data_IF_833389239223
#
_entry.id   IF_833389239223
#
_cell.length_a   1.000
_cell.length_b   1.000
_cell.length_c   1.000
_cell.angle_alpha   90.00
_cell.angle_beta   90.00
_cell.angle_gamma   90.00
#
_symmetry.space_group_name_H-M   'P 1'
#
loop_
_entity.id
_entity.type
_entity.pdbx_description
1 polymer ?
#
# COMPACT_ATOMS: atom_id res chain seq x y z
N UNK A 1 5.18 11.25 7.16
CA UNK A 1 5.62 10.00 5.80
C UNK A 1 4.61 9.73 5.39
N UNK A 2 4.21 9.37 3.88
CA UNK A 2 3.04 8.83 3.45
C UNK A 2 2.95 7.57 3.27
N UNK A 3 1.85 7.19 3.62
CA UNK A 3 1.60 5.87 3.17
C UNK A 3 0.31 5.43 2.33
N UNK A 4 0.45 4.34 1.11
CA UNK A 4 -0.70 4.09 0.42
C UNK A 4 -1.50 2.39 1.37
N UNK A 5 -3.00 2.77 1.22
CA UNK A 5 -2.97 1.60 1.41
C UNK A 5 -4.17 1.03 0.36
N UNK A 6 -3.97 0.05 -0.10
CA UNK A 6 -5.18 -0.60 -0.59
C UNK A 6 -6.54 -1.21 -0.90
N UNK A 7 -7.50 -0.41 -1.11
CA UNK A 7 -8.74 -0.51 -0.15
C UNK A 7 -9.96 -0.35 -1.81
N UNK A 8 -11.13 -1.43 -1.17
CA UNK A 8 -12.40 -2.11 -2.28
C UNK A 8 -12.72 -0.56 -2.38
N UNK A 9 -13.41 0.51 -2.24
CA UNK A 9 -14.08 1.54 -1.96
C UNK A 9 -13.38 3.01 -1.58
N UNK A 10 -14.25 3.95 -1.56
CA UNK A 10 -13.76 4.91 -0.80
C UNK A 10 -14.92 5.85 0.10
N UNK A 11 -14.74 5.16 1.53
CA UNK A 11 -14.79 5.21 2.87
C UNK A 11 -13.95 5.87 3.87
N UNK A 12 -12.78 6.33 3.37
CA UNK A 12 -11.44 6.86 4.26
C UNK A 12 -11.09 5.70 5.19
N UNK A 13 -11.09 6.82 6.16
CA UNK A 13 -10.77 5.27 7.67
C UNK A 13 -11.42 4.01 7.34
N UNK A 14 -12.45 3.95 6.98
CA UNK A 14 -13.44 2.72 7.22
C UNK A 14 -13.32 2.01 6.14
N UNK A 15 -12.57 2.65 5.24
CA UNK A 15 -12.46 1.51 3.81
C UNK A 15 -11.82 0.17 4.15
N UNK A 16 -12.37 -0.77 3.42
CA UNK A 16 -12.06 -2.16 3.54
C UNK A 16 -10.66 -2.38 2.79
N UNK A 17 -9.78 -3.28 3.74
CA UNK A 17 -8.42 -3.21 2.49
C UNK A 17 -8.50 -4.40 1.98
N UNK A 18 -8.05 -4.01 0.48
CA UNK A 18 -7.76 -5.01 -0.67
C UNK A 18 -6.94 -5.71 -0.50
N UNK A 19 -7.31 -7.21 -1.35
CA UNK A 19 -6.27 -8.37 -1.15
C UNK A 19 -5.45 -8.34 -2.08
N UNK A 20 -5.55 -7.58 -3.67
CA UNK A 20 -5.10 -7.49 -4.64
C UNK A 20 -4.64 -6.03 -4.65
N UNK A 21 -3.78 -5.87 -4.02
CA UNK A 21 -2.97 -4.59 -3.84
C UNK A 21 -2.76 -3.79 -5.65
N UNK A 22 -2.10 -4.81 -6.83
CA UNK A 22 -2.12 -4.09 -7.95
C UNK A 22 -3.49 -3.63 -8.31
N UNK A 23 -4.76 -4.58 -8.23
CA UNK A 23 -6.00 -4.35 -8.90
C UNK A 23 -6.91 -3.74 -8.47
N UNK A 24 -6.74 -3.24 -7.06
CA UNK A 24 -7.90 -2.45 -6.30
C UNK A 24 -8.51 -1.12 -6.95
N UNK A 25 -10.16 -0.95 -6.91
CA UNK A 25 -10.19 0.08 -7.08
C UNK A 25 -9.86 1.44 -6.56
N UNK A 26 -9.36 1.31 -5.07
CA UNK A 26 -8.51 2.60 -5.05
C UNK A 26 -7.57 2.43 -3.94
N UNK A 27 -6.65 3.28 -3.67
CA UNK A 27 -5.96 3.68 -2.71
C UNK A 27 -6.03 4.73 -1.67
N UNK A 28 -6.25 4.46 -0.34
CA UNK A 28 -6.21 5.47 0.49
C UNK A 28 -4.69 5.85 1.18
N UNK A 29 -4.54 7.18 1.14
CA UNK A 29 -3.04 7.99 1.23
C UNK A 29 -3.14 8.45 2.21
N UNK A 30 -2.35 7.69 3.14
CA UNK A 30 -2.54 7.86 5.14
C UNK A 30 -1.32 8.92 5.22
N UNK A 31 -1.09 10.49 5.44
CA UNK A 31 -0.20 10.80 6.01
C UNK A 31 0.45 11.04 7.20
N UNK A 32 1.34 10.40 8.05
CA UNK A 32 1.64 9.91 9.37
C UNK A 32 2.03 11.63 10.13
N UNK A 33 2.29 12.32 9.38
CA UNK A 33 2.53 13.77 9.78
C UNK A 33 1.63 14.63 10.38
N UNK A 34 0.09 14.46 9.87
CA UNK A 34 -1.35 15.44 10.55
C UNK A 34 -2.37 14.51 10.73
N UNK A 35 -1.60 13.05 10.45
CA UNK A 35 -3.12 11.94 10.55
C UNK A 35 -4.36 12.27 9.69
N UNK A 36 -4.00 12.68 8.14
CA UNK A 36 -5.15 12.92 7.17
C UNK A 36 -4.83 11.87 6.38
N UNK A 37 -5.79 11.93 6.07
CA UNK A 37 -6.36 10.82 5.04
C UNK A 37 -6.85 10.92 3.47
N UNK A 38 -6.36 10.50 2.66
CA UNK A 38 -7.09 10.82 1.28
C UNK A 38 -7.46 9.80 -0.05
N UNK A 39 -8.23 9.60 -0.28
CA UNK A 39 -8.37 8.62 -1.11
C UNK A 39 -8.32 8.41 -2.64
N UNK A 40 -7.39 7.74 -3.70
CA UNK A 40 -7.39 8.36 -5.37
C UNK A 40 -7.55 6.87 -5.60
N UNK A 41 -8.10 7.18 -6.72
CA UNK A 41 -8.36 6.04 -8.05
C UNK A 41 -6.80 5.83 -7.91
N UNK A 42 -7.37 3.92 -8.31
CA UNK A 42 -6.18 3.62 -9.06
C UNK A 42 -5.93 3.96 -10.38
N UNK A 43 -5.03 4.52 -10.98
CA UNK A 43 -5.04 4.73 -12.10
C UNK A 43 -3.71 4.28 -13.04
N UNK A 44 -3.39 2.99 -12.40
CA UNK A 44 -2.53 2.26 -13.09
C UNK A 44 -3.11 1.48 -13.84
N UNK A 45 -1.37 1.05 -15.01
CA UNK A 45 -1.91 0.24 -16.32
C UNK A 45 -2.80 -1.09 -15.86
N UNK A 46 -3.26 -1.54 -14.52
CA UNK A 46 -4.10 -2.45 -13.94
C UNK A 46 -5.41 -2.31 -14.13
N UNK A 47 -5.56 -0.59 -14.45
CA UNK A 47 -6.70 -0.07 -14.26
C UNK A 47 -6.92 0.79 -15.33
N UNK A 48 -5.78 0.86 -16.41
CA UNK A 48 -6.43 1.22 -17.68
C UNK A 48 -5.49 2.51 -17.93
N UNK A 49 -4.62 3.02 -17.20
CA UNK A 49 -3.02 3.60 -17.30
C UNK A 49 -2.08 3.22 -17.98
N UNK A 50 -1.18 4.30 -17.47
CA UNK A 50 -0.14 3.82 -18.75
C UNK A 50 1.11 3.23 -17.14
N UNK A 51 1.51 3.71 -15.89
CA UNK A 51 2.20 3.67 -15.07
C UNK A 51 2.14 2.17 -13.87
N UNK A 52 2.88 1.54 -14.35
CA UNK A 52 2.86 0.21 -13.02
C UNK A 52 2.53 0.50 -12.01
N UNK A 53 1.49 -0.31 -11.15
CA UNK A 53 1.12 0.11 -9.99
C UNK A 53 2.10 0.82 -8.62
N UNK A 54 2.93 -0.13 -8.55
CA UNK A 54 4.41 0.74 -8.03
C UNK A 54 4.98 1.79 -8.42
N UNK A 55 4.82 1.94 -9.61
CA UNK A 55 5.49 3.51 -10.32
C UNK A 55 4.40 4.35 -10.08
N UNK A 56 2.92 4.02 -10.14
CA UNK A 56 2.27 5.20 -10.06
C UNK A 56 2.34 5.36 -8.89
N UNK A 57 2.41 4.79 -7.16
CA UNK A 57 2.27 5.03 -6.16
C UNK A 57 3.29 5.48 -5.71
N UNK A 58 4.90 5.97 -6.24
CA UNK A 58 5.97 6.05 -6.11
C UNK A 58 5.85 7.77 -6.25
N UNK A 59 4.89 8.26 -7.04
CA UNK A 59 4.49 9.96 -6.78
C UNK A 59 3.77 9.95 -5.74
N UNK A 60 2.92 9.58 -4.86
CA UNK A 60 2.33 9.40 -4.08
C UNK A 60 2.48 9.39 -2.68
N UNK A 61 3.49 8.49 -2.35
CA UNK A 61 3.81 7.60 -1.08
C UNK A 61 5.12 7.10 -1.17
N UNK A 62 5.66 7.07 0.29
CA UNK A 62 6.67 6.47 0.83
C UNK A 62 6.79 5.18 0.94
N UNK A 63 5.22 4.93 1.62
CA UNK A 63 5.29 3.33 1.85
C UNK A 63 3.86 2.46 1.43
N UNK A 64 3.69 1.47 1.48
CA UNK A 64 2.22 0.73 1.59
C UNK A 64 2.24 0.06 2.37
N UNK A 65 1.22 0.11 2.98
CA UNK A 65 0.84 -1.18 3.90
C UNK A 65 -0.54 -2.01 3.44
N UNK A 66 -0.31 -2.87 3.11
CA UNK A 66 -0.82 -4.35 2.41
C UNK A 66 -1.00 -5.63 3.03
N UNK A 67 -2.42 -6.20 3.01
CA UNK A 67 -2.30 -7.07 3.13
C UNK A 67 -1.93 -8.52 2.25
N UNK A 68 -1.39 -8.51 0.82
CA UNK A 68 -0.94 -9.06 0.41
C UNK A 68 -0.10 -8.05 -1.15
N UNK A 69 0.68 -8.75 -1.32
CA UNK A 69 2.44 -8.30 -2.88
C UNK A 69 2.74 -9.05 -3.03
N UNK A 70 2.48 -9.20 -4.35
CA UNK A 70 3.74 -9.82 -5.02
C UNK A 70 4.83 -9.78 -4.94
N UNK A 71 6.23 -10.88 -5.07
CA UNK A 71 7.48 -10.87 -4.79
C UNK A 71 7.99 -9.42 -5.91
N UNK A 72 7.74 -9.53 -7.37
CA UNK A 72 7.68 -8.73 -7.94
C UNK A 72 7.54 -7.16 -8.00
N UNK A 73 5.99 -6.92 -7.37
CA UNK A 73 6.13 -5.48 -7.00
C UNK A 73 6.67 -5.30 -5.69
N UNK A 74 6.82 -6.22 -5.01
CA UNK A 74 7.78 -5.78 -3.64
C UNK A 74 9.19 -5.47 -4.10
N UNK A 75 9.54 -6.32 -5.38
CA UNK A 75 10.73 -5.75 -6.34
C UNK A 75 11.01 -4.31 -6.65
N UNK A 76 9.92 -3.89 -7.47
CA UNK A 76 9.58 -2.74 -7.82
C UNK A 76 9.16 -1.79 -7.39
N UNK A 77 8.34 -1.89 -6.19
CA UNK A 77 8.14 -0.44 -5.07
C UNK A 77 9.62 -0.49 -4.53
N UNK A 78 10.46 -1.13 -3.88
CA UNK A 78 11.69 -0.88 -3.45
C UNK A 78 13.17 -0.55 -4.25
N UNK A 79 12.80 -0.39 -5.83
CA UNK A 79 13.56 0.40 -7.02
C UNK A 79 13.28 1.96 -7.06
N UNK A 80 11.38 1.73 -6.50
CA UNK A 80 11.25 3.52 -6.78
C UNK A 80 11.08 3.95 -5.51
N UNK A 81 12.45 3.60 -4.10
CA UNK A 81 12.41 3.83 -2.96
C UNK A 81 10.95 3.80 -2.06
N UNK A 82 9.98 2.80 -2.35
CA UNK A 82 8.45 2.54 -1.80
C UNK A 82 8.52 1.07 -1.02
N UNK A 83 9.01 1.58 0.16
CA UNK A 83 9.06 0.67 1.44
C UNK A 83 7.19 -0.51 1.52
N UNK A 84 7.34 -1.29 1.56
CA UNK A 84 6.55 -2.20 1.62
C UNK A 84 5.82 -3.30 3.03
N UNK A 85 4.83 -2.82 3.69
CA UNK A 85 4.86 -3.28 4.87
C UNK A 85 3.58 -4.26 4.79
N UNK A 86 3.83 -5.67 5.21
CA UNK A 86 2.41 -6.77 5.35
C UNK A 86 1.92 -6.94 6.29
N UNK A 87 1.09 -7.33 6.29
CA UNK A 87 -0.09 -7.78 7.39
C UNK A 87 -1.26 -6.54 7.71
N UNK A 88 -1.66 -5.77 6.40
CA UNK A 88 -2.76 -4.84 6.86
C UNK A 88 -3.83 -5.79 6.59
N UNK A 89 -4.87 -5.22 7.47
CA UNK A 89 -6.61 -6.38 7.61
C UNK A 89 -7.21 -5.83 8.33
N UNK A 90 -8.61 -5.59 8.07
CA UNK A 90 -9.78 -4.90 8.42
C UNK A 90 -10.27 -3.82 7.60
N UNK A 91 -9.71 -2.65 8.55
CA UNK A 91 -10.19 -1.11 7.87
C UNK A 91 -8.71 -0.31 7.79
N UNK A 92 -8.82 0.51 7.06
CA UNK A 92 -7.81 1.60 7.08
C UNK A 92 -6.89 1.61 8.43
N UNK A 93 -8.46 2.21 9.34
CA UNK A 93 -7.92 3.15 10.18
C UNK A 93 -7.43 1.67 11.31
N UNK A 94 -7.85 -0.04 11.39
CA UNK A 94 -7.31 -0.80 12.28
C UNK A 94 -5.85 -0.87 11.34
N UNK A 95 -5.60 -0.83 10.40
CA UNK A 95 -4.22 -0.86 9.68
C UNK A 95 -3.18 -0.18 10.11
N UNK A 96 -3.87 1.34 10.08
CA UNK A 96 -2.63 2.30 10.68
C UNK A 96 -2.21 2.41 12.10
N UNK A 97 -3.50 1.54 12.98
CA UNK A 97 -3.17 1.13 14.65
C UNK A 97 -2.10 -0.25 14.31
N UNK A 98 -2.02 -0.84 13.40
CA UNK A 98 -1.31 -2.27 13.44
C UNK A 98 0.21 -1.89 12.74
N UNK A 99 -0.24 -0.67 12.26
CA UNK A 99 1.11 0.11 11.95
C UNK A 99 2.02 0.46 13.02
N UNK A 100 1.14 1.49 13.45
CA UNK A 100 1.88 2.45 14.57
C UNK A 100 2.11 1.90 15.88
N UNK A 101 1.53 0.19 16.09
CA UNK A 101 2.00 -0.97 17.42
C UNK A 101 3.31 -1.18 16.64
N UNK A 102 3.82 -1.59 15.48
CA UNK A 102 4.81 -1.91 14.93
C UNK A 102 4.65 -3.76 14.62
N UNK A 103 3.37 -3.56 14.19
CA UNK A 103 2.68 -5.42 13.82
C UNK A 103 2.95 -5.67 12.48
N UNK A 104 2.79 -4.93 11.45
CA UNK A 104 3.40 -5.07 10.51
C UNK A 104 4.69 -5.01 10.12
N UNK A 105 5.00 -6.27 9.19
CA UNK A 105 6.28 -6.50 8.96
C UNK A 105 6.69 -5.63 7.27
N UNK A 106 8.24 -5.20 7.43
CA UNK A 106 8.56 -4.95 6.45
C UNK A 106 9.05 -5.91 4.94
N UNK A 107 8.42 -5.73 4.13
CA UNK A 107 8.59 -6.81 3.15
C UNK A 107 10.28 -6.32 2.38
N UNK A 108 11.13 -7.43 2.97
CA UNK A 108 12.81 -6.76 2.01
C UNK A 108 12.50 -7.87 0.71
N UNK A 109 12.84 -7.45 -0.30
CA UNK A 109 13.16 -8.63 -1.38
C UNK A 109 14.46 -9.38 -1.26
N UNK A 110 15.01 -8.63 -0.60
CA UNK A 110 16.38 -10.02 0.14
C UNK A 110 15.67 -11.11 1.16
N UNK A 111 15.29 -10.72 2.00
CA UNK A 111 14.21 -12.07 2.45
C UNK A 111 13.71 -13.33 1.70
N UNK A 112 13.75 -12.90 -0.03
CA UNK A 112 13.03 -13.83 -0.63
C UNK A 112 14.20 -15.12 -1.22
N UNK A 113 15.61 -15.29 -0.17
CA UNK A 113 15.89 -16.46 -0.78
C UNK A 113 16.51 -16.63 0.77
N UNK A 114 15.75 -17.39 1.36
CA UNK A 114 16.39 -18.57 2.50
C UNK A 114 15.25 -19.17 2.73
N UNK A 115 15.56 -20.42 2.39
CA UNK A 115 14.82 -22.05 1.79
C UNK A 115 13.49 -22.20 1.51
#
# INVERSE_FOLDING_TARGET
MKFAIPVEDDNSWNSEIGFHFGRVPFFAIWDDGDDSINVIENKSSHRGGTKLPAEFLADHCNGILSSGIGSRAITLCNQYGVKVFMGATGTVKETVELYKAGKLNEANPDEGCQH
#
